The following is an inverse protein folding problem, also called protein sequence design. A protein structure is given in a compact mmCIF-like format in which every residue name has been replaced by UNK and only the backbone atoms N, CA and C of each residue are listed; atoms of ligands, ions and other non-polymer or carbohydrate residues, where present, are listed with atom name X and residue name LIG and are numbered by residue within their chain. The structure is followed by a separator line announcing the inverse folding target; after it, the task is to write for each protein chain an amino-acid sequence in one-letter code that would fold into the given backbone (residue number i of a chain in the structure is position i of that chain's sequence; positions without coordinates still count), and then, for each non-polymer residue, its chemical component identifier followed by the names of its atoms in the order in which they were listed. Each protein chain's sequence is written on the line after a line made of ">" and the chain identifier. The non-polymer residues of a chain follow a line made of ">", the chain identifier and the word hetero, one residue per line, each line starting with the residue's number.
data_IF_875046445484
#
_entry.id   IF_875046445484
#
_cell.length_a   1.000
_cell.length_b   1.000
_cell.length_c   1.000
_cell.angle_alpha   90.00
_cell.angle_beta   90.00
_cell.angle_gamma   90.00
#
_symmetry.space_group_name_H-M   'P 1'
#
loop_
_entity.id
_entity.type
_entity.pdbx_description
1 polymer ?
#
# COMPACT_ATOMS: atom_id res chain seq x y z
N UNK A 1 -3.81 18.47 -6.15
CA UNK A 1 -3.64 17.02 -5.31
C UNK A 1 -2.09 16.80 -5.91
N UNK A 2 -1.01 17.40 -5.39
CA UNK A 2 0.64 17.54 -5.59
C UNK A 2 1.00 16.39 -4.86
N UNK A 3 1.20 15.41 -6.04
CA UNK A 3 1.84 14.17 -5.32
C UNK A 3 3.45 14.47 -5.62
N UNK A 4 3.71 15.06 -4.39
CA UNK A 4 5.44 15.34 -4.21
C UNK A 4 5.75 14.05 -4.63
N UNK A 5 7.29 14.09 -5.33
CA UNK A 5 8.29 13.12 -5.85
C UNK A 5 9.02 12.43 -4.54
N UNK A 6 8.13 11.71 -3.52
CA UNK A 6 8.92 10.63 -2.27
C UNK A 6 9.10 9.39 -3.10
N UNK A 7 10.01 9.17 -3.99
CA UNK A 7 10.16 8.49 -4.70
C UNK A 7 10.78 6.77 -3.89
N UNK A 8 11.29 7.55 -2.62
CA UNK A 8 11.08 6.54 -1.48
C UNK A 8 10.33 5.32 -1.19
N UNK A 9 8.83 5.94 -1.14
CA UNK A 9 7.55 5.15 -0.90
C UNK A 9 6.77 4.80 -1.89
N UNK A 10 7.53 4.72 -3.01
CA UNK A 10 6.92 4.76 -4.11
C UNK A 10 7.99 3.11 -4.93
N UNK A 11 6.50 1.68 -5.33
CA UNK A 11 7.32 0.40 -6.00
C UNK A 11 6.90 0.21 -6.73
N UNK A 12 7.50 -0.55 -7.68
CA UNK A 12 7.05 -1.66 -8.48
C UNK A 12 6.26 -3.00 -7.89
N UNK A 13 5.65 -3.21 -8.51
CA UNK A 13 4.56 -4.65 -7.67
C UNK A 13 3.99 -5.01 -9.41
N UNK A 14 3.76 -6.13 -8.93
CA UNK A 14 2.80 -7.15 -9.76
C UNK A 14 1.92 -7.46 -8.75
N UNK A 15 0.46 -7.36 -9.26
CA UNK A 15 -0.78 -8.21 -8.17
C UNK A 15 -1.30 -8.71 -9.57
N UNK A 16 -2.13 -9.64 -8.51
CA UNK A 16 -2.94 -10.67 -9.11
C UNK A 16 -4.73 -9.81 -9.09
N UNK A 17 -5.73 -9.57 -9.83
CA UNK A 17 -5.49 -9.90 -11.26
C UNK A 17 -5.01 -8.70 -11.79
N UNK A 18 -4.71 -7.66 -11.04
CA UNK A 18 -4.31 -5.86 -11.74
C UNK A 18 -2.38 -6.04 -12.83
N UNK A 19 -2.15 -6.97 -12.21
CA UNK A 19 -0.63 -7.06 -13.50
C UNK A 19 0.34 -6.36 -12.75
N UNK A 20 0.73 -5.74 -13.65
CA UNK A 20 2.20 -4.99 -13.23
C UNK A 20 1.49 -3.36 -12.43
N UNK A 21 2.03 -2.91 -11.76
CA UNK A 21 1.70 -1.41 -11.07
C UNK A 21 2.78 -0.64 -10.07
N UNK A 22 2.45 0.52 -9.91
CA UNK A 22 2.67 0.85 -8.70
C UNK A 22 2.08 1.52 -7.14
N UNK A 23 3.15 1.20 -5.99
CA UNK A 23 2.43 0.88 -4.91
C UNK A 23 2.89 2.37 -4.42
N UNK A 24 2.34 3.55 -4.05
CA UNK A 24 2.23 4.51 -3.72
C UNK A 24 2.11 4.56 -1.81
N UNK A 25 3.03 4.71 -0.89
CA UNK A 25 2.82 4.71 0.69
C UNK A 25 3.06 5.98 1.17
N UNK A 26 1.32 7.15 1.39
CA UNK A 26 2.03 8.17 2.19
C UNK A 26 0.90 8.21 3.11
N UNK A 27 1.35 9.72 3.88
CA UNK A 27 0.49 10.11 4.96
C UNK A 27 -0.54 10.06 4.79
N UNK A 28 -1.72 10.07 3.88
CA UNK A 28 -3.18 9.73 3.16
C UNK A 28 -3.23 8.56 2.89
N UNK A 29 -2.34 7.42 3.46
CA UNK A 29 -2.82 6.27 3.06
C UNK A 29 -2.00 5.49 1.86
N UNK A 30 -1.89 4.53 1.31
CA UNK A 30 -1.80 3.70 0.41
C UNK A 30 -2.17 3.53 -0.96
N UNK A 31 -1.79 4.23 -1.85
CA UNK A 31 -2.22 4.28 -3.11
C UNK A 31 -1.50 3.01 -4.27
N UNK A 32 -2.48 2.08 -4.89
CA UNK A 32 -2.08 1.04 -6.57
C UNK A 32 -2.38 1.73 -7.50
N UNK A 33 -1.50 1.99 -8.18
CA UNK A 33 -1.97 2.30 -9.40
C UNK A 33 -1.57 1.02 -10.41
N UNK A 34 -2.75 0.66 -11.00
CA UNK A 34 -2.33 -0.24 -12.47
C UNK A 34 -2.23 -0.18 -13.60
N UNK A 35 -0.91 0.09 -14.23
CA UNK A 35 -0.90 -0.08 -15.79
C UNK A 35 -1.37 -0.22 -16.75
N UNK A 36 -2.39 -1.34 -16.19
CA UNK A 36 -2.92 -1.82 -17.33
C UNK A 36 -4.60 -1.39 -17.42
N UNK A 37 -5.17 -1.53 -16.12
CA UNK A 37 -6.40 -0.47 -15.86
C UNK A 37 -6.55 0.50 -15.83
N UNK A 38 -5.45 1.33 -15.86
CA UNK A 38 -5.20 2.96 -15.65
C UNK A 38 -5.98 3.46 -14.34
N UNK A 39 -6.13 2.47 -13.20
CA UNK A 39 -7.28 2.58 -12.03
C UNK A 39 -6.26 2.56 -11.27
N UNK A 40 -6.73 3.47 -9.91
CA UNK A 40 -5.84 3.58 -8.80
C UNK A 40 -6.64 3.27 -7.78
N UNK A 41 -6.61 2.45 -7.13
CA UNK A 41 -7.32 1.83 -5.52
C UNK A 41 -6.36 2.79 -4.43
N UNK A 42 -6.99 3.87 -3.25
CA UNK A 42 -6.79 4.01 -2.69
C UNK A 42 -7.16 2.77 -1.09
N UNK A 43 -6.21 3.11 -0.16
CA UNK A 43 -6.99 2.60 1.29
C UNK A 43 -6.10 3.23 2.19
N UNK A 44 -6.88 3.55 2.71
CA UNK A 44 -7.00 4.06 4.52
C UNK A 44 -6.33 2.89 5.77
N UNK A 45 -5.34 4.23 6.61
CA UNK A 45 -4.50 3.08 7.40
C UNK A 45 -5.27 2.42 8.05
N UNK A 46 -6.76 3.37 8.59
CA UNK A 46 -7.69 2.72 9.35
C UNK A 46 -8.39 2.02 9.49
N UNK A 47 -9.01 1.34 7.74
CA UNK A 47 -9.19 0.14 6.96
C UNK A 47 -8.31 -1.27 7.11
N UNK A 48 -7.09 -1.54 7.67
CA UNK A 48 -5.72 -2.01 7.59
C UNK A 48 -5.94 -3.06 8.85
N UNK A 49 -6.42 -4.06 8.51
CA UNK A 49 -6.39 -4.66 9.68
C UNK A 49 -5.33 -6.09 9.58
N UNK A 50 -4.76 -6.29 8.62
CA UNK A 50 -3.60 -6.99 8.75
C UNK A 50 -2.22 -6.89 7.95
N UNK A 51 -0.97 -7.11 8.07
CA UNK A 51 -0.34 -6.63 6.60
C UNK A 51 1.11 -7.34 7.52
N UNK A 52 1.90 -7.77 5.94
CA UNK A 52 3.20 -9.07 6.40
C UNK A 52 3.83 -9.27 4.87
N UNK A 53 5.01 -10.19 5.21
CA UNK A 53 5.75 -10.26 4.17
C UNK A 53 5.14 -11.77 4.39
N UNK A 54 5.01 -12.61 2.69
CA UNK A 54 5.64 -14.28 2.68
C UNK A 54 6.87 -14.22 1.46
N UNK A 55 7.74 -14.72 1.23
CA UNK A 55 8.31 -14.73 0.67
C UNK A 55 8.84 -13.49 -0.14
N UNK A 56 8.64 -13.36 -1.49
CA UNK A 56 8.69 -11.94 -2.62
C UNK A 56 7.40 -11.41 -2.63
N UNK A 57 6.41 -11.67 -1.57
CA UNK A 57 5.07 -11.36 -1.48
C UNK A 57 4.60 -10.08 -0.51
N UNK A 58 4.20 -9.08 -0.45
CA UNK A 58 4.16 -8.48 0.99
C UNK A 58 2.00 -8.57 0.33
N UNK A 59 1.67 -8.90 1.69
CA UNK A 59 0.73 -8.74 1.90
C UNK A 59 -0.56 -7.79 3.19
N UNK A 60 -1.41 -7.51 2.12
CA UNK A 60 -2.52 -5.91 2.69
C UNK A 60 -3.69 -6.95 3.08
N UNK A 61 -4.01 -6.35 4.12
CA UNK A 61 -5.95 -7.16 4.35
C UNK A 61 -6.76 -6.20 5.31
N UNK A 62 -8.03 -5.64 4.91
CA UNK A 62 -8.38 -4.25 4.95
C UNK A 62 -9.89 -4.86 5.06
N UNK A 63 -10.87 -4.53 5.98
CA UNK A 63 -11.91 -4.36 5.89
C UNK A 63 -13.21 -2.97 5.50
N UNK A 64 -14.07 -3.29 4.30
CA UNK A 64 -14.85 -2.49 3.85
C UNK A 64 -16.36 -2.58 3.70
N UNK A 65 -17.20 -2.04 4.42
CA UNK A 65 -18.61 -1.98 4.28
C UNK A 65 -18.46 -3.92 4.98
N UNK A 66 -17.99 -4.31 5.44
CA UNK A 66 -18.21 -5.40 6.74
C UNK A 66 -17.63 -6.92 6.53
N UNK A 67 -17.14 -6.46 4.41
CA UNK A 67 -16.84 -7.15 3.57
C UNK A 67 -15.01 -7.36 4.18
N UNK A 68 -14.50 -8.22 4.20
CA UNK A 68 -12.60 -8.86 4.07
C UNK A 68 -12.05 -9.05 2.98
N UNK A 69 -11.36 -7.73 2.42
CA UNK A 69 -10.59 -7.71 1.50
C UNK A 69 -9.09 -7.98 1.66
N UNK A 70 -8.49 -8.32 0.34
CA UNK A 70 -7.00 -8.70 0.72
C UNK A 70 -6.42 -8.23 -0.72
N UNK A 71 -5.05 -7.66 -0.46
CA UNK A 71 -4.12 -8.00 -1.92
C UNK A 71 -2.82 -8.46 -1.65
N UNK A 72 -2.10 -9.34 -2.89
CA UNK A 72 -1.32 -10.02 -2.66
C UNK A 72 -0.23 -9.26 -3.80
N UNK A 73 0.58 -8.26 -2.98
CA UNK A 73 1.88 -7.16 -4.23
C UNK A 73 3.07 -8.48 -4.24
N UNK A 74 3.78 -8.74 -5.23
CA UNK A 74 4.64 -9.57 -5.70
C UNK A 74 5.73 -8.00 -5.87
N UNK A 75 6.79 -7.90 -5.22
CA UNK A 75 7.86 -6.51 -5.11
C UNK A 75 9.32 -7.33 -5.33
N UNK A 76 10.08 -6.94 -6.19
CA UNK A 76 11.56 -7.08 -5.51
C UNK A 76 12.16 -7.04 -4.66
N UNK A 77 11.45 -5.94 -3.58
CA UNK A 77 11.95 -5.78 -2.14
C UNK A 77 10.82 -5.82 -1.63
N UNK A 78 9.99 -6.62 -1.10
CA UNK A 78 8.74 -6.40 -0.20
C UNK A 78 9.39 -6.00 1.61
N UNK A 79 10.59 -6.18 1.84
CA UNK A 79 10.87 -5.99 2.92
C UNK A 79 11.23 -4.26 3.00
N UNK A 80 11.34 -3.29 2.05
CA UNK A 80 11.28 -1.54 1.47
C UNK A 80 10.06 -1.44 1.89
N UNK A 81 8.90 -2.20 1.04
CA UNK A 81 7.55 -1.67 1.60
C UNK A 81 7.61 -2.17 2.73
N UNK A 82 7.08 -2.89 3.49
CA UNK A 82 6.85 -3.33 4.81
C UNK A 82 7.41 -2.02 5.60
N UNK A 83 8.75 -1.48 5.44
CA UNK A 83 9.71 -0.76 6.22
C UNK A 83 8.65 0.79 6.17
N UNK A 84 8.67 1.31 4.45
CA UNK A 84 7.81 2.12 4.41
C UNK A 84 6.87 2.11 5.13
N UNK A 85 5.76 1.00 4.61
CA UNK A 85 4.66 0.86 5.59
C UNK A 85 4.78 1.55 6.93
N UNK A 86 5.22 0.94 7.76
CA UNK A 86 5.19 0.74 9.11
C UNK A 86 5.68 2.42 9.61
N UNK A 87 7.16 2.63 8.73
CA UNK A 87 7.12 4.11 9.24
C UNK A 87 5.76 5.05 9.34
N UNK A 88 5.29 5.09 7.65
CA UNK A 88 4.60 6.21 7.34
C UNK A 88 3.39 5.44 8.09
N UNK A 89 2.75 4.73 8.34
CA UNK A 89 1.33 4.74 9.34
C UNK A 89 2.06 4.84 10.62
N UNK A 90 2.79 4.58 11.44
CA UNK A 90 3.10 5.43 12.62
C UNK A 90 3.23 7.04 12.77
N UNK A 91 3.80 7.83 11.40
CA UNK A 91 3.57 9.14 11.16
C UNK A 91 2.37 9.41 11.17
N UNK A 92 1.81 8.75 10.58
CA UNK A 92 0.04 8.88 10.43
C UNK A 92 -0.58 9.01 11.89
N UNK A 93 -0.35 7.74 12.15
CA UNK A 93 -0.93 7.77 13.96
C UNK A 93 -0.83 8.61 14.90
N UNK A 94 0.72 9.06 14.78
CA UNK A 94 0.99 10.54 15.26
C UNK A 94 0.00 11.98 15.24
N UNK A 95 0.04 11.76 13.97
CA UNK A 95 -0.80 12.94 13.16
C UNK A 95 -2.11 13.34 13.45
N UNK A 96 -2.94 11.68 13.60
CA UNK A 96 -4.31 12.00 14.15
C UNK A 96 -4.29 11.94 15.42
N UNK A 97 -3.75 11.96 16.43
CA UNK A 97 -3.71 11.95 17.86
C UNK A 97 -3.45 13.89 18.41
N UNK A 98 -3.35 14.32 17.58
CA UNK A 98 -3.01 15.94 17.56
C UNK A 98 -4.05 16.30 17.41
#
# INVERSE_FOLDING_TARGET
>A
MHLSKNTRNTFEITSSPHGKGYLHITDSGIYFESLIYGRVFSLDFDTITRYGIQGRQFRIDWIINDTKLYYVLTAPSPKRILASYQRTNEEYARSVQK
#
